data_IF_031489882704
#
_entry.id   IF_031489882704
#
_cell.length_a   1.000
_cell.length_b   1.000
_cell.length_c   1.000
_cell.angle_alpha   90.00
_cell.angle_beta   90.00
_cell.angle_gamma   90.00
#
_symmetry.space_group_name_H-M   'P 1'
#
loop_
_entity.id
_entity.type
_entity.pdbx_description
1 polymer ?
#
# COMPACT_ATOMS: atom_id res chain seq x y z
N UNK A 1 -38.15 26.33 5.80
CA UNK A 1 -36.88 27.20 5.57
C UNK A 1 -36.30 25.15 4.91
N UNK A 2 -35.79 25.05 3.97
CA UNK A 2 -35.56 23.68 3.40
C UNK A 2 -33.87 24.47 2.81
N UNK A 3 -32.87 23.46 3.56
CA UNK A 3 -31.24 24.33 2.77
C UNK A 3 -31.50 23.17 1.75
N UNK A 4 -31.08 23.49 0.62
CA UNK A 4 -30.78 22.44 -0.66
C UNK A 4 -29.45 22.57 -0.81
N UNK A 5 -29.13 21.15 -0.85
CA UNK A 5 -28.43 19.88 -0.69
C UNK A 5 -27.84 20.37 -2.43
N UNK A 6 -25.96 21.03 -2.29
CA UNK A 6 -25.13 21.56 -3.16
C UNK A 6 -25.08 19.98 -3.81
N UNK A 7 -25.51 19.82 -5.30
CA UNK A 7 -24.73 18.53 -5.86
C UNK A 7 -23.33 19.02 -6.53
N UNK A 8 -22.74 18.59 -5.77
CA UNK A 8 -21.04 17.87 -6.33
C UNK A 8 -20.76 17.86 -7.77
N UNK A 9 -20.22 18.39 -8.95
CA UNK A 9 -19.82 18.13 -10.04
C UNK A 9 -18.86 17.15 -9.72
N UNK A 10 -19.19 15.76 -9.90
CA UNK A 10 -17.98 14.86 -10.37
C UNK A 10 -17.30 15.15 -11.51
N UNK A 11 -16.16 15.40 -11.48
CA UNK A 11 -15.06 15.38 -12.52
C UNK A 11 -14.57 13.74 -12.49
N UNK A 12 -14.97 13.26 -14.01
CA UNK A 12 -14.38 12.18 -13.97
C UNK A 12 -12.92 12.50 -13.89
N UNK A 13 -11.88 11.39 -13.02
CA UNK A 13 -10.64 11.01 -13.40
C UNK A 13 -10.57 10.52 -15.14
N UNK A 14 -9.62 11.06 -15.41
CA UNK A 14 -8.92 11.07 -16.57
C UNK A 14 -8.56 9.00 -16.41
N UNK A 15 -9.01 7.95 -17.75
CA UNK A 15 -8.44 6.90 -17.77
C UNK A 15 -7.47 6.31 -17.33
N UNK A 16 -7.53 5.01 -16.40
CA UNK A 16 -6.22 4.43 -15.75
C UNK A 16 -5.53 3.85 -16.95
N UNK A 17 -4.01 4.36 -16.54
CA UNK A 17 -2.53 4.14 -16.77
C UNK A 17 -2.22 2.79 -16.51
N UNK A 18 -2.88 1.50 -17.65
CA UNK A 18 -1.73 0.65 -18.02
C UNK A 18 -0.55 0.88 -18.32
N UNK A 19 0.46 0.62 -17.23
CA UNK A 19 1.89 0.43 -17.21
C UNK A 19 2.20 -0.63 -18.10
N UNK A 20 2.62 0.10 -20.03
CA UNK A 20 3.24 -1.22 -20.81
C UNK A 20 4.77 -0.61 -21.11
N UNK A 21 5.43 -1.37 -20.34
CA UNK A 21 6.62 -1.85 -20.40
C UNK A 21 7.17 -1.61 -22.10
N UNK A 22 8.44 -0.61 -21.92
CA UNK A 22 9.18 -0.18 -22.82
C UNK A 22 10.91 -0.53 -22.84
N UNK A 23 10.57 -2.23 -23.32
CA UNK A 23 12.10 -2.29 -23.78
C UNK A 23 12.54 -1.87 -24.48
N UNK A 24 14.22 -1.24 -24.01
CA UNK A 24 15.06 -0.85 -24.95
C UNK A 24 16.61 -1.64 -24.50
N UNK A 25 16.50 -2.56 -25.81
CA UNK A 25 18.06 -2.69 -25.68
C UNK A 25 19.10 -1.71 -26.28
N UNK A 26 20.35 -1.88 -25.57
CA UNK A 26 21.09 -1.37 -25.98
C UNK A 26 22.45 -2.07 -25.94
N UNK A 27 23.37 -2.28 -27.09
CA UNK A 27 24.38 -3.15 -26.69
C UNK A 27 25.62 -2.76 -26.13
N UNK A 28 26.07 -3.76 -26.36
CA UNK A 28 27.58 -3.97 -25.24
C UNK A 28 28.28 -3.02 -25.40
N UNK A 29 29.30 -3.28 -24.39
CA UNK A 29 30.99 -3.23 -24.37
C UNK A 29 31.51 -3.75 -22.92
N UNK A 30 32.29 -4.51 -23.65
CA UNK A 30 33.01 -5.79 -22.46
C UNK A 30 34.25 -4.59 -21.90
N UNK A 31 34.20 -4.47 -20.59
CA UNK A 31 35.19 -4.40 -19.65
C UNK A 31 35.78 -5.50 -18.70
N UNK A 32 36.92 -5.64 -18.32
CA UNK A 32 37.56 -7.01 -17.55
C UNK A 32 37.18 -6.89 -16.03
N UNK A 33 37.78 -7.67 -15.16
CA UNK A 33 37.44 -7.93 -14.17
C UNK A 33 37.43 -6.96 -13.07
N UNK A 34 36.97 -6.21 -12.06
CA UNK A 34 37.54 -5.35 -10.58
C UNK A 34 36.95 -6.35 -9.23
N UNK A 35 37.85 -6.66 -8.56
CA UNK A 35 36.73 -7.47 -7.60
C UNK A 35 35.97 -6.69 -6.66
N UNK A 36 34.73 -7.05 -6.89
CA UNK A 36 33.21 -6.39 -6.26
C UNK A 36 32.89 -7.71 -5.71
N UNK A 37 32.54 -7.47 -4.03
CA UNK A 37 32.26 -7.98 -3.37
C UNK A 37 30.59 -8.38 -4.14
N UNK A 38 30.58 -9.77 -3.71
CA UNK A 38 29.04 -10.33 -4.22
C UNK A 38 28.00 -9.54 -4.06
N UNK A 39 27.01 -8.67 -4.24
CA UNK A 39 25.91 -7.66 -4.21
C UNK A 39 25.05 -9.14 -3.36
N UNK A 40 24.65 -8.61 -2.57
CA UNK A 40 23.59 -9.45 -1.48
C UNK A 40 22.40 -9.55 -2.69
N UNK A 41 22.19 -11.04 -3.05
CA UNK A 41 21.58 -11.49 -4.24
C UNK A 41 20.07 -11.91 -3.35
N UNK A 42 19.08 -11.28 -3.18
CA UNK A 42 17.51 -11.52 -2.87
C UNK A 42 17.14 -12.64 -2.91
N UNK A 43 16.67 -13.91 -1.90
CA UNK A 43 16.34 -15.13 -2.22
C UNK A 43 14.71 -15.42 -1.99
N UNK A 44 14.45 -16.09 -2.87
CA UNK A 44 13.04 -16.27 -3.20
C UNK A 44 12.60 -17.93 -2.88
N UNK A 45 12.15 -18.22 -1.01
CA UNK A 45 11.96 -19.58 -0.96
C UNK A 45 10.64 -19.50 -1.45
N UNK A 46 10.32 -21.00 -1.33
CA UNK A 46 8.55 -21.36 -1.74
C UNK A 46 8.13 -21.93 -0.05
N UNK A 47 7.35 -21.85 0.67
CA UNK A 47 6.68 -22.58 1.86
C UNK A 47 5.83 -23.06 0.90
N UNK A 48 5.94 -24.18 1.54
CA UNK A 48 4.63 -25.56 1.59
C UNK A 48 4.21 -25.56 3.02
N UNK A 49 2.72 -25.52 3.18
CA UNK A 49 2.56 -25.97 4.46
C UNK A 49 0.62 -26.16 4.43
N UNK A 50 0.51 -27.05 5.47
CA UNK A 50 -0.90 -27.42 5.82
C UNK A 50 -2.10 -26.40 4.71
N UNK A 51 -1.89 -25.00 4.67
CA UNK A 51 -2.63 -23.94 4.37
C UNK A 51 -2.10 -23.73 2.71
N UNK A 52 -1.51 -24.41 2.08
CA UNK A 52 -1.21 -24.04 0.67
C UNK A 52 0.32 -24.00 0.68
N UNK A 53 0.68 -23.57 -0.71
CA UNK A 53 2.28 -22.88 -1.34
C UNK A 53 2.27 -21.42 -1.00
N UNK A 54 3.39 -21.13 -0.15
CA UNK A 54 3.25 -19.61 -0.14
C UNK A 54 4.79 -19.15 -0.78
N UNK A 55 4.99 -17.96 -1.33
CA UNK A 55 6.58 -17.80 -1.39
C UNK A 55 7.05 -16.47 -0.39
N UNK A 56 8.40 -16.68 0.01
CA UNK A 56 8.76 -15.91 0.68
C UNK A 56 9.64 -15.06 -0.05
N UNK A 57 9.27 -13.81 0.81
CA UNK A 57 10.17 -12.49 -0.20
C UNK A 57 11.29 -11.98 1.54
N UNK A 58 12.03 -10.69 0.64
CA UNK A 58 12.72 -10.20 1.22
C UNK A 58 13.84 -10.80 1.90
N UNK A 59 14.05 -12.45 1.99
CA UNK A 59 15.08 -12.96 2.16
C UNK A 59 16.96 -12.66 1.38
N UNK A 60 17.91 -12.70 2.30
CA UNK A 60 19.02 -12.97 1.80
C UNK A 60 20.06 -14.19 2.39
N UNK A 61 20.93 -13.83 2.51
CA UNK A 61 22.08 -15.13 2.90
C UNK A 61 22.47 -14.57 3.65
N UNK A 62 22.36 -13.51 4.30
CA UNK A 62 22.64 -13.10 5.50
C UNK A 62 21.43 -12.67 6.57
N UNK A 63 20.31 -13.08 6.30
CA UNK A 63 18.76 -12.87 6.99
C UNK A 63 18.81 -14.04 7.85
N UNK A 64 19.14 -13.65 9.24
CA UNK A 64 18.90 -14.67 10.26
C UNK A 64 17.65 -15.31 10.36
N UNK A 65 17.54 -16.90 10.81
CA UNK A 65 16.69 -17.46 11.22
C UNK A 65 15.69 -16.98 11.66
N UNK A 66 15.59 -16.86 12.70
CA UNK A 66 14.44 -16.27 13.77
C UNK A 66 13.80 -15.28 12.56
N UNK A 67 13.99 -14.51 11.27
CA UNK A 67 13.49 -13.75 10.44
C UNK A 67 12.39 -14.69 9.61
N UNK A 68 12.99 -15.78 9.21
CA UNK A 68 12.38 -17.03 8.60
C UNK A 68 11.51 -17.71 8.86
N UNK A 69 11.76 -17.86 10.44
CA UNK A 69 10.67 -18.32 11.41
C UNK A 69 9.98 -17.30 11.80
N UNK A 70 9.95 -16.29 11.84
CA UNK A 70 8.94 -15.10 12.00
C UNK A 70 7.68 -14.99 10.35
N UNK A 71 8.48 -14.80 9.37
CA UNK A 71 7.90 -14.95 8.16
C UNK A 71 6.92 -15.93 8.33
N UNK A 72 7.10 -17.54 8.77
CA UNK A 72 6.78 -18.55 8.36
C UNK A 72 5.54 -18.61 9.77
N UNK A 73 5.42 -18.01 10.64
CA UNK A 73 4.65 -18.10 11.57
C UNK A 73 3.55 -16.65 11.21
N UNK A 74 3.99 -15.65 10.51
CA UNK A 74 2.80 -14.83 10.02
C UNK A 74 2.02 -15.54 8.42
N UNK A 75 2.41 -16.19 7.80
CA UNK A 75 1.78 -17.25 6.80
C UNK A 75 1.09 -18.06 7.28
N UNK A 76 1.76 -18.92 8.14
CA UNK A 76 1.40 -20.06 8.31
C UNK A 76 0.42 -20.49 9.57
N UNK A 77 0.78 -19.70 10.36
CA UNK A 77 -0.03 -19.59 12.25
C UNK A 77 0.95 -20.66 13.05
N UNK A 78 2.15 -20.92 12.52
CA UNK A 78 2.73 -22.46 13.35
C UNK A 78 3.91 -21.03 13.96
N UNK A 79 3.56 -21.29 15.34
CA UNK A 79 4.79 -20.56 16.04
C UNK A 79 6.51 -20.89 16.12
N UNK A 80 7.10 -19.85 15.93
CA UNK A 80 8.44 -20.47 15.78
C UNK A 80 9.20 -21.87 16.49
N UNK A 81 8.54 -22.12 17.81
CA UNK A 81 8.83 -23.08 18.14
C UNK A 81 8.79 -24.25 17.72
N UNK A 82 7.41 -24.23 17.18
CA UNK A 82 6.53 -25.10 16.61
C UNK A 82 6.84 -25.83 14.97
N UNK A 83 7.83 -24.89 14.40
CA UNK A 83 7.88 -25.26 13.15
C UNK A 83 8.76 -26.32 13.09
N UNK A 84 8.70 -27.08 12.55
CA UNK A 84 9.61 -28.15 11.72
C UNK A 84 9.69 -28.13 10.22
N UNK A 85 10.64 -27.38 9.45
CA UNK A 85 11.09 -27.17 8.42
C UNK A 85 11.95 -28.33 7.98
N UNK A 86 11.60 -28.78 6.42
CA UNK A 86 12.13 -29.54 5.84
C UNK A 86 12.71 -29.20 4.83
N UNK A 87 13.29 -29.63 4.05
CA UNK A 87 14.31 -28.89 2.81
C UNK A 87 15.17 -30.44 1.67
N UNK A 88 15.04 -30.01 0.53
CA UNK A 88 15.61 -30.94 -0.21
C UNK A 88 14.69 -32.41 -0.30
N UNK A 89 15.64 -33.43 -1.42
CA UNK A 89 14.47 -34.48 -1.70
C UNK A 89 15.61 -35.61 -1.46
N UNK A 90 15.58 -36.66 -0.79
CA UNK A 90 14.21 -36.56 0.40
C UNK A 90 14.48 -35.61 1.32
N UNK A 91 13.12 -34.76 2.17
CA UNK A 91 13.13 -33.90 2.66
C UNK A 91 14.24 -34.34 4.17
N UNK A 92 14.88 -33.41 4.25
CA UNK A 92 15.61 -33.17 5.45
C UNK A 92 15.32 -32.35 6.40
N UNK A 93 15.40 -32.21 7.94
CA UNK A 93 15.02 -31.28 8.74
C UNK A 93 15.92 -30.23 8.84
N UNK A 94 15.91 -29.17 9.12
CA UNK A 94 16.69 -28.41 9.19
C UNK A 94 16.80 -27.83 10.77
N UNK A 95 17.86 -27.71 11.21
CA UNK A 95 18.46 -27.78 12.80
C UNK A 95 18.39 -26.09 12.46
N UNK A 96 17.04 -25.86 13.24
CA UNK A 96 17.34 -24.31 13.73
C UNK A 96 17.27 -24.01 15.44
N UNK A 97 17.70 -24.52 16.01
CA UNK A 97 18.46 -24.66 16.86
C UNK A 97 18.68 -22.84 17.59
N UNK A 98 19.72 -22.87 17.04
CA UNK A 98 20.44 -21.26 16.77
C UNK A 98 19.54 -20.25 16.27
N UNK A 99 19.04 -19.59 16.80
CA UNK A 99 18.14 -18.44 15.54
C UNK A 99 18.65 -17.82 15.51
N UNK A 100 20.05 -16.89 15.39
CA UNK A 100 21.04 -16.08 15.08
C UNK A 100 21.27 -16.32 13.94
N UNK A 101 22.26 -18.07 13.66
CA UNK A 101 22.39 -18.41 12.65
C UNK A 101 21.70 -17.89 11.52
N UNK A 102 22.93 -17.43 10.23
CA UNK A 102 22.60 -17.01 9.08
C UNK A 102 22.04 -17.44 7.94
N UNK A 103 20.97 -17.79 6.79
CA UNK A 103 20.58 -18.50 6.15
C UNK A 103 21.63 -18.95 5.29
N UNK A 104 22.73 -18.35 4.75
CA UNK A 104 23.63 -18.53 4.10
C UNK A 104 24.64 -19.53 4.60
N UNK A 105 24.60 -20.21 6.08
CA UNK A 105 25.07 -21.00 6.24
C UNK A 105 24.09 -22.52 6.71
N UNK A 106 23.19 -21.92 6.33
CA UNK A 106 22.01 -23.55 5.93
C UNK A 106 22.07 -24.41 4.76
N UNK A 107 22.04 -25.54 4.67
CA UNK A 107 21.69 -26.09 3.36
C UNK A 107 20.17 -25.74 2.16
N UNK A 108 19.89 -24.42 2.48
CA UNK A 108 19.00 -23.91 1.75
C UNK A 108 19.63 -22.79 0.74
N UNK A 109 18.86 -22.95 -0.59
CA UNK A 109 19.51 -21.85 -1.74
C UNK A 109 18.14 -20.93 -2.03
N UNK A 110 18.57 -19.85 -2.72
CA UNK A 110 17.40 -19.26 -3.47
C UNK A 110 16.31 -20.14 -4.40
N UNK A 111 15.72 -19.96 -4.48
CA UNK A 111 14.40 -21.49 -5.10
C UNK A 111 14.39 -22.43 -4.59
N UNK A 112 14.33 -22.90 -3.30
CA UNK A 112 14.13 -23.70 -2.80
C UNK A 112 12.88 -23.78 -1.67
N UNK A 113 11.92 -25.33 -1.90
CA UNK A 113 10.93 -25.20 -0.99
C UNK A 113 11.10 -25.71 0.31
N UNK A 114 10.72 -24.96 0.87
CA UNK A 114 10.59 -25.37 2.30
C UNK A 114 9.29 -26.01 2.74
N UNK A 115 9.20 -27.22 3.32
CA UNK A 115 7.62 -27.81 3.74
C UNK A 115 8.28 -27.52 5.11
N UNK A 116 6.73 -27.08 5.54
CA UNK A 116 6.66 -26.46 7.11
C UNK A 116 5.76 -27.40 7.76
N UNK A 117 5.86 -28.09 8.90
CA UNK A 117 5.46 -28.60 9.81
C UNK A 117 4.66 -28.65 11.21
N UNK A 118 3.92 -28.31 11.74
CA UNK A 118 3.59 -28.18 13.31
C UNK A 118 4.39 -29.65 14.23
N UNK A 119 5.04 -29.29 15.01
CA UNK A 119 5.24 -30.39 15.86
C UNK A 119 4.52 -30.19 17.24
N UNK A 120 3.98 -31.84 17.08
CA UNK A 120 3.00 -31.64 17.74
C UNK A 120 3.59 -32.29 19.24
N UNK A 121 4.56 -32.57 19.29
CA UNK A 121 5.78 -33.50 20.30
C UNK A 121 6.52 -32.29 21.07
N UNK A 122 5.88 -31.21 21.07
CA UNK A 122 6.62 -30.29 21.63
C UNK A 122 5.20 -29.45 22.28
N UNK A 123 5.10 -29.43 23.95
CA UNK A 123 3.87 -29.06 24.60
C UNK A 123 3.71 -27.78 24.12
N UNK A 124 2.09 -27.52 24.13
CA UNK A 124 1.63 -26.30 23.94
C UNK A 124 1.93 -25.39 25.23
N UNK A 125 2.60 -23.87 25.21
CA UNK A 125 2.91 -23.80 26.71
C UNK A 125 1.56 -23.10 26.83
N UNK A 126 0.86 -24.33 27.54
CA UNK A 126 -0.06 -23.85 28.98
C UNK A 126 0.76 -23.25 29.79
N UNK A 127 -0.17 -22.05 30.39
CA UNK A 127 0.19 -21.32 31.78
C UNK A 127 0.23 -22.44 33.02
N UNK A 128 1.41 -23.04 33.44
CA UNK A 128 1.51 -24.13 34.26
C UNK A 128 1.52 -23.02 35.13
N UNK A 129 0.80 -22.68 36.56
CA UNK A 129 0.92 -21.83 37.79
C UNK A 129 2.28 -22.22 38.48
N UNK A 130 3.27 -21.64 38.31
CA UNK A 130 4.57 -22.00 39.52
C UNK A 130 4.63 -20.46 40.34
N UNK A 131 4.14 -20.38 41.26
CA UNK A 131 4.63 -19.64 42.49
C UNK A 131 5.99 -19.72 42.50
N UNK A 132 6.98 -18.28 42.11
CA UNK A 132 7.88 -17.93 42.66
C UNK A 132 8.49 -17.08 41.33
N UNK A 133 8.26 -15.42 41.64
CA UNK A 133 8.67 -14.13 41.13
C UNK A 133 9.62 -14.18 40.28
N UNK A 134 9.09 -14.23 38.71
CA UNK A 134 10.23 -13.87 37.44
C UNK A 134 8.84 -12.94 36.93
N UNK A 135 9.80 -11.73 36.34
CA UNK A 135 8.92 -10.82 35.92
C UNK A 135 7.92 -11.26 34.63
N UNK A 136 6.70 -10.67 34.87
CA UNK A 136 5.64 -11.35 33.76
C UNK A 136 5.89 -10.43 32.88
N UNK A 137 6.33 -11.15 31.64
CA UNK A 137 5.86 -10.51 30.46
C UNK A 137 5.18 -10.67 30.11
N UNK A 138 4.35 -9.37 30.38
CA UNK A 138 2.83 -9.39 29.21
C UNK A 138 3.64 -9.21 28.24
N UNK A 139 2.80 -9.85 27.18
CA UNK A 139 2.97 -10.21 25.87
C UNK A 139 2.62 -8.70 25.57
N UNK A 140 3.00 -7.51 25.16
CA UNK A 140 2.61 -6.06 24.66
C UNK A 140 2.38 -6.38 23.67
N UNK A 141 1.05 -5.72 23.18
CA UNK A 141 0.30 -5.72 21.73
C UNK A 141 1.23 -5.60 21.22
N UNK A 142 0.96 -5.90 19.77
CA UNK A 142 1.79 -5.75 18.68
C UNK A 142 1.20 -4.63 17.80
N UNK A 143 2.26 -3.52 17.76
CA UNK A 143 1.75 -2.63 16.79
C UNK A 143 0.62 -2.69 15.98
N UNK A 144 -0.44 -2.14 15.70
CA UNK A 144 -1.78 -2.45 14.82
C UNK A 144 -1.86 -1.27 13.44
N UNK A 145 -1.12 -1.51 12.58
CA UNK A 145 -1.68 -0.63 11.46
C UNK A 145 -3.64 -0.68 11.26
N UNK A 146 -4.25 1.08 11.16
CA UNK A 146 -5.14 1.12 11.23
C UNK A 146 -5.30 2.15 10.28
N UNK A 147 -6.63 2.26 10.13
CA UNK A 147 -7.57 3.52 9.33
C UNK A 147 -7.73 4.52 9.91
N UNK A 148 -7.26 5.59 9.42
CA UNK A 148 -8.22 6.94 10.09
C UNK A 148 -9.52 7.81 9.45
N UNK A 149 -10.02 8.26 9.54
CA UNK A 149 -11.41 8.63 9.15
C UNK A 149 -10.72 10.07 9.15
N UNK A 150 -10.39 10.94 7.48
CA UNK A 150 -10.98 12.00 7.39
C UNK A 150 -12.54 12.33 6.98
N UNK A 151 -12.96 13.81 6.77
CA UNK A 151 -13.73 14.34 5.86
C UNK A 151 -14.14 13.52 4.78
N UNK A 152 -14.98 12.85 4.51
CA UNK A 152 -15.86 12.59 3.20
C UNK A 152 -16.36 13.79 2.82
N UNK A 153 -15.32 15.00 2.34
CA UNK A 153 -15.78 16.33 1.01
C UNK A 153 -14.82 15.64 -0.01
N UNK A 154 -14.80 16.37 -1.07
CA UNK A 154 -14.25 16.56 -2.03
C UNK A 154 -12.38 16.53 -2.06
N UNK A 155 -11.82 17.16 -1.01
CA UNK A 155 -10.33 17.12 -0.55
C UNK A 155 -10.19 16.05 0.54
N UNK A 156 -10.38 15.01 0.89
CA UNK A 156 -10.17 13.91 0.90
C UNK A 156 -8.69 13.42 0.88
N UNK A 157 -8.46 13.11 -0.21
CA UNK A 157 -6.91 12.83 -0.57
C UNK A 157 -5.90 14.06 -0.44
N UNK A 158 -6.35 14.95 -0.41
CA UNK A 158 -5.14 16.63 0.39
C UNK A 158 -5.20 16.02 1.82
N UNK A 159 -6.52 15.95 2.35
CA UNK A 159 -6.43 16.12 3.97
C UNK A 159 -6.05 14.73 4.55
N UNK A 160 -5.78 13.43 3.75
CA UNK A 160 -5.34 12.04 4.12
C UNK A 160 -3.51 12.03 3.95
N UNK A 161 -3.20 12.76 2.41
CA UNK A 161 -1.66 13.39 2.32
C UNK A 161 -1.60 13.70 3.38
N UNK A 162 -2.08 14.99 3.65
CA UNK A 162 -1.41 16.04 4.99
C UNK A 162 -1.04 15.04 5.88
N UNK A 163 -1.90 14.67 6.69
CA UNK A 163 -2.41 13.87 7.75
C UNK A 163 -0.67 12.68 8.33
N UNK A 164 -0.75 11.96 6.71
CA UNK A 164 0.21 11.17 6.87
C UNK A 164 1.95 11.45 6.73
N UNK A 165 1.99 12.97 5.90
CA UNK A 165 2.93 13.48 5.94
C UNK A 165 3.47 14.61 7.03
N UNK A 166 2.42 14.81 8.14
CA UNK A 166 3.08 15.69 9.03
C UNK A 166 2.77 14.89 10.31
N UNK A 167 3.09 13.88 9.96
CA UNK A 167 2.99 12.50 11.41
C UNK A 167 1.76 12.73 12.53
N UNK A 168 0.68 13.02 11.58
CA UNK A 168 -0.69 11.81 11.81
C UNK A 168 -1.33 13.49 12.32
N UNK A 169 -1.17 14.74 12.03
CA UNK A 169 -1.51 16.00 12.18
C UNK A 169 -3.03 16.50 11.40
N UNK A 170 -4.39 16.12 11.91
CA UNK A 170 -5.73 15.80 11.11
C UNK A 170 -6.04 17.86 10.94
N UNK A 171 -5.70 17.99 9.66
CA UNK A 171 -5.77 19.81 9.29
C UNK A 171 -6.72 19.53 7.94
N UNK A 172 -8.39 20.07 8.21
CA UNK A 172 -8.73 19.54 6.69
C UNK A 172 -8.69 20.79 5.72
N UNK A 173 -8.13 21.87 6.47
CA UNK A 173 -7.91 23.13 6.40
C UNK A 173 -6.65 23.23 5.28
N UNK A 174 -5.43 22.14 4.76
CA UNK A 174 -4.24 22.18 4.27
C UNK A 174 -4.85 22.20 2.53
N UNK A 175 -6.02 21.74 2.17
CA UNK A 175 -6.34 21.61 0.96
C UNK A 175 -6.38 22.64 -0.45
N UNK A 176 -7.20 23.97 0.42
CA UNK A 176 -6.42 24.97 -0.80
C UNK A 176 -5.25 25.47 -0.86
N UNK A 177 -4.33 25.21 -0.53
CA UNK A 177 -2.62 25.23 0.05
C UNK A 177 -1.93 24.23 -0.89
N UNK A 178 -2.32 22.92 -0.78
CA UNK A 178 -1.91 21.72 -1.18
C UNK A 178 -2.32 22.19 -2.75
N UNK A 179 -3.59 22.35 -2.81
CA UNK A 179 -4.32 22.51 -4.00
C UNK A 179 -3.13 23.52 -5.10
N UNK A 180 -3.39 24.59 -4.33
CA UNK A 180 -2.54 25.86 -5.21
C UNK A 180 -0.98 25.59 -5.39
N UNK A 181 -0.12 24.76 -4.39
CA UNK A 181 0.75 24.02 -4.37
C UNK A 181 1.01 23.26 -5.93
N UNK A 182 0.16 22.48 -6.45
CA UNK A 182 -0.14 21.47 -7.04
C UNK A 182 0.12 22.07 -8.46
N UNK A 183 -1.29 23.41 -8.41
CA UNK A 183 -0.90 24.11 -9.53
C UNK A 183 0.28 25.42 -10.10
N UNK A 184 0.94 24.96 -9.13
CA UNK A 184 2.63 26.20 -9.19
C UNK A 184 3.41 24.90 -10.01
N UNK A 185 3.63 23.80 -9.40
CA UNK A 185 4.42 22.80 -9.62
C UNK A 185 3.92 22.44 -11.58
N UNK A 186 2.45 22.38 -11.81
CA UNK A 186 2.21 21.62 -12.97
C UNK A 186 2.45 23.21 -13.89
N UNK A 187 2.47 24.36 -13.33
CA UNK A 187 2.62 25.17 -14.39
C UNK A 187 3.87 25.73 -14.61
N UNK A 188 4.90 25.06 -13.81
CA UNK A 188 6.47 25.17 -13.74
C UNK A 188 6.99 24.67 -14.72
N UNK A 189 6.18 23.70 -15.11
CA UNK A 189 6.93 22.49 -15.92
C UNK A 189 5.90 22.01 -17.05
N UNK A 190 5.76 22.73 -18.07
CA UNK A 190 4.47 22.76 -18.95
C UNK A 190 4.63 22.07 -20.16
N UNK A 191 5.95 21.43 -20.38
CA UNK A 191 6.67 20.30 -21.35
C UNK A 191 6.38 18.99 -20.59
N UNK A 192 6.68 18.63 -19.38
CA UNK A 192 6.39 17.52 -18.54
C UNK A 192 4.85 17.56 -18.42
N UNK A 193 4.42 18.18 -18.10
CA UNK A 193 2.23 18.51 -17.50
C UNK A 193 2.13 18.58 -18.62
N UNK A 194 2.32 17.77 -19.79
CA UNK A 194 1.51 18.40 -21.00
C UNK A 194 0.23 17.58 -20.93
N UNK A 195 -0.64 18.91 -22.06
CA UNK A 195 -2.54 17.86 -22.62
C UNK A 195 -2.55 16.22 -22.18
N UNK A 196 -1.41 15.50 -22.33
CA UNK A 196 -1.39 13.85 -22.71
C UNK A 196 -1.18 13.55 -21.12
N UNK A 197 -0.30 14.17 -20.63
CA UNK A 197 -0.96 13.52 -19.04
C UNK A 197 -1.62 14.10 -18.64
N UNK A 198 -1.93 15.42 -18.46
CA UNK A 198 -3.15 16.04 -17.78
C UNK A 198 -4.68 15.92 -18.48
N UNK A 199 -5.07 15.14 -19.47
CA UNK A 199 -6.18 15.44 -20.11
C UNK A 199 -6.87 16.61 -20.14
N UNK A 200 -6.37 17.28 -20.05
CA UNK A 200 -6.50 18.61 -20.27
C UNK A 200 -5.06 20.04 -21.02
N UNK A 201 -5.37 21.11 -21.31
CA UNK A 201 -4.21 21.99 -20.97
C UNK A 201 -3.52 22.19 -19.89
N UNK A 202 -2.16 22.34 -19.84
CA UNK A 202 -1.72 22.81 -18.65
C UNK A 202 -2.48 23.91 -18.02
N UNK A 203 -2.86 25.17 -18.76
CA UNK A 203 -3.41 26.38 -17.61
C UNK A 203 -4.77 25.62 -17.42
N UNK A 204 -5.79 25.34 -17.92
CA UNK A 204 -7.28 24.30 -17.73
C UNK A 204 -7.22 23.60 -16.43
N UNK A 205 -5.93 22.42 -16.36
CA UNK A 205 -5.87 22.35 -15.10
C UNK A 205 -5.41 23.13 -14.33
N UNK A 206 -4.51 23.69 -14.13
CA UNK A 206 -3.77 24.70 -12.61
C UNK A 206 -5.15 25.27 -12.33
N UNK A 207 -6.21 25.99 -13.71
CA UNK A 207 -7.23 26.21 -12.62
C UNK A 207 -8.48 25.34 -12.32
N UNK A 208 -8.33 24.16 -12.61
CA UNK A 208 -9.26 22.96 -12.34
C UNK A 208 -8.89 22.75 -10.75
N UNK A 209 -8.20 22.17 -10.55
CA UNK A 209 -7.48 21.84 -9.69
C UNK A 209 -7.62 22.77 -8.38
N UNK A 210 -7.45 24.13 -8.63
CA UNK A 210 -7.63 25.02 -7.34
C UNK A 210 -8.87 25.07 -7.13
N UNK A 211 -10.10 24.35 -7.19
CA UNK A 211 -11.27 24.53 -7.20
C UNK A 211 -11.68 23.64 -6.01
N UNK A 212 -12.76 23.60 -5.10
CA UNK A 212 -12.50 22.85 -3.64
C UNK A 212 -13.45 21.93 -4.25
N UNK A 213 -14.40 22.00 -5.55
CA UNK A 213 -15.36 20.91 -5.38
C UNK A 213 -14.43 19.74 -6.83
N UNK A 214 -13.00 19.84 -6.98
CA UNK A 214 -12.83 19.18 -7.77
C UNK A 214 -11.92 17.63 -6.78
N UNK A 215 -11.63 16.64 -7.46
CA UNK A 215 -11.23 15.43 -6.91
C UNK A 215 -9.87 15.00 -6.98
N UNK A 216 -8.68 14.94 -6.50
CA UNK A 216 -7.87 14.92 -6.74
C UNK A 216 -7.42 13.12 -6.75
N UNK A 217 -6.15 12.70 -7.82
CA UNK A 217 -6.09 11.40 -7.99
C UNK A 217 -4.56 11.24 -8.15
N UNK A 218 -4.24 10.20 -9.20
CA UNK A 218 -3.10 9.53 -9.33
C UNK A 218 -2.06 10.42 -9.66
N UNK A 219 -2.09 11.58 -10.24
CA UNK A 219 -1.97 12.58 -10.79
C UNK A 219 -1.42 13.63 -9.72
N UNK A 220 -1.84 14.20 -8.99
CA UNK A 220 -2.06 15.05 -7.50
C UNK A 220 -0.97 14.10 -6.34
N UNK A 221 -1.04 12.77 -6.12
CA UNK A 221 -0.35 11.88 -5.98
C UNK A 221 0.57 11.79 -5.95
N UNK A 222 1.36 11.37 -7.46
CA UNK A 222 2.88 11.85 -8.06
C UNK A 222 3.09 12.87 -7.53
N UNK A 223 2.47 14.37 -8.20
CA UNK A 223 3.46 15.16 -7.49
C UNK A 223 3.56 15.80 -6.33
N UNK A 224 2.93 15.41 -5.65
CA UNK A 224 3.21 15.11 -3.79
C UNK A 224 3.70 14.42 -3.36
N UNK A 225 4.31 13.34 -4.00
CA UNK A 225 5.27 12.23 -3.24
C UNK A 225 6.37 12.89 -4.16
N UNK A 226 6.89 13.20 -4.93
CA UNK A 226 7.55 14.23 -5.84
C UNK A 226 8.06 15.25 -4.62
N UNK A 227 7.27 16.15 -4.41
CA UNK A 227 7.70 17.56 -3.43
C UNK A 227 7.91 16.95 -1.97
N UNK A 228 6.83 16.00 -1.36
CA UNK A 228 7.67 15.69 0.06
C UNK A 228 8.89 14.78 -0.13
N UNK A 229 9.38 14.16 -0.92
CA UNK A 229 10.72 13.46 -1.08
C UNK A 229 9.94 12.01 -0.79
N UNK A 230 9.25 11.04 -0.43
CA UNK A 230 8.65 9.99 0.04
C UNK A 230 7.55 9.29 -0.96
N UNK A 231 7.69 8.16 -0.60
CA UNK A 231 7.06 7.29 -1.55
C UNK A 231 5.33 7.26 -0.76
N UNK A 232 5.02 7.41 -1.81
CA UNK A 232 3.22 6.87 -1.64
C UNK A 232 2.09 6.26 -2.05
N UNK A 233 2.35 5.42 -1.02
CA UNK A 233 1.49 3.77 -1.45
C UNK A 233 -0.16 4.01 -0.86
N UNK A 234 -0.86 3.59 -2.08
CA UNK A 234 -2.32 3.70 -1.84
C UNK A 234 -2.44 2.48 -1.99
N UNK A 235 -3.92 1.35 -1.19
CA UNK A 235 -4.20 0.02 -1.54
C UNK A 235 -5.65 0.39 -1.40
N UNK A 236 -5.59 -0.16 -2.50
CA UNK A 236 -7.11 -0.46 -3.31
C UNK A 236 -7.81 -1.52 -2.23
N UNK A 237 -9.22 -0.89 -1.79
CA UNK A 237 -9.92 -2.04 -1.27
C UNK A 237 -10.78 -3.44 -1.89
N UNK A 238 -11.01 -2.14 -3.03
CA UNK A 238 -11.90 -3.46 -4.67
C UNK A 238 -10.71 -4.44 -5.03
N UNK A 239 -9.76 -4.09 -5.45
CA UNK A 239 -8.51 -4.78 -6.04
C UNK A 239 -8.00 -5.75 -5.26
N UNK A 240 -7.21 -5.06 -3.78
CA UNK A 240 -6.69 -5.57 -2.66
C UNK A 240 -4.75 -5.25 -3.46
N UNK A 241 -4.57 -4.20 -4.41
CA UNK A 241 -3.30 -3.93 -4.91
C UNK A 241 -2.98 -2.52 -3.96
N UNK A 242 -1.64 -2.54 -4.12
CA UNK A 242 -1.18 -1.50 -3.79
C UNK A 242 -0.43 -0.53 -5.02
N UNK A 243 -0.69 0.68 -5.18
CA UNK A 243 -0.16 1.30 -6.33
C UNK A 243 0.83 2.81 -5.44
N UNK A 244 2.30 2.54 -5.96
CA UNK A 244 3.33 2.99 -5.11
C UNK A 244 3.43 4.03 -5.80
N UNK A 245 3.68 5.41 -6.05
CA UNK A 245 3.85 6.73 -6.15
C UNK A 245 5.32 6.89 -5.65
N UNK A 246 6.76 6.86 -6.32
CA UNK A 246 7.96 7.33 -6.36
C UNK A 246 8.62 6.20 -5.56
N UNK A 247 8.19 4.97 -6.19
CA UNK A 247 9.36 3.53 -5.79
C UNK A 247 10.75 3.59 -6.67
N UNK A 248 10.77 4.43 -7.71
CA UNK A 248 11.62 4.15 -8.26
C UNK A 248 13.13 5.55 -8.19
N UNK A 249 12.32 6.47 -7.63
CA UNK A 249 12.90 7.80 -6.77
C UNK A 249 13.80 8.03 -5.74
N UNK A 250 13.94 6.20 -5.31
CA UNK A 250 14.86 6.26 -4.17
C UNK A 250 15.01 6.47 -3.17
N UNK A 251 13.46 7.10 -2.91
CA UNK A 251 13.36 7.81 -1.54
C UNK A 251 13.07 6.71 -0.01
N UNK A 252 13.90 7.43 1.27
CA UNK A 252 14.07 6.61 2.32
C UNK A 252 12.96 6.94 3.04
N UNK A 253 11.50 7.09 2.69
CA UNK A 253 10.57 7.46 3.63
C UNK A 253 9.25 6.78 2.93
N UNK A 254 8.41 6.34 3.60
CA UNK A 254 6.96 5.55 2.95
C UNK A 254 5.88 6.07 3.63
N UNK A 255 4.98 6.28 2.89
CA UNK A 255 3.21 6.61 3.86
C UNK A 255 2.22 5.89 3.11
N UNK A 256 1.24 6.09 3.72
CA UNK A 256 -0.11 4.91 3.20
C UNK A 256 -0.93 5.49 3.43
N UNK A 257 -1.63 5.40 2.04
CA UNK A 257 -3.21 5.27 2.15
C UNK A 257 -4.20 4.47 1.72
N UNK A 258 -5.71 4.49 2.03
CA UNK A 258 -6.48 3.55 1.83
C UNK A 258 -7.07 4.22 0.81
N UNK A 259 -7.97 3.30 -0.52
CA UNK A 259 -8.66 3.88 -1.11
C UNK A 259 -9.91 2.76 -1.47
N UNK A 260 -10.95 3.36 -1.13
CA UNK A 260 -12.92 2.22 -1.21
C UNK A 260 -13.44 2.76 -2.75
N UNK A 261 -12.66 3.15 -3.41
CA UNK A 261 -12.72 3.55 -4.93
C UNK A 261 -13.47 4.99 -5.17
N UNK A 262 -13.98 5.73 -3.99
CA UNK A 262 -14.39 7.21 -4.34
C UNK A 262 -13.44 7.86 -2.78
N UNK A 263 -13.16 7.33 -1.98
CA UNK A 263 -12.56 8.04 -0.45
C UNK A 263 -11.18 7.24 -0.36
N UNK A 264 -10.26 8.62 -0.02
CA UNK A 264 -9.10 8.27 0.69
C UNK A 264 -9.36 8.35 2.29
N UNK A 265 -8.69 7.50 2.73
CA UNK A 265 -8.59 7.51 4.17
C UNK A 265 -6.67 7.45 4.35
N UNK A 266 -5.82 8.28 5.35
CA UNK A 266 -4.49 7.98 6.05
C UNK A 266 -4.35 6.35 6.47
N UNK A 267 -3.66 5.66 6.57
CA UNK A 267 -3.07 4.74 7.49
C UNK A 267 -2.47 4.83 8.15
N UNK A 268 -2.14 4.65 9.69
CA UNK A 268 -1.18 4.72 10.67
C UNK A 268 -0.78 3.70 11.54
N UNK A 269 -0.18 3.34 12.42
CA UNK A 269 0.38 2.15 13.33
C UNK A 269 -0.02 2.87 14.63
N UNK A 270 -0.41 2.30 15.41
CA UNK A 270 -0.63 2.43 16.56
C UNK A 270 0.10 1.74 17.58
N UNK A 271 0.50 2.42 18.70
CA UNK A 271 1.11 1.23 20.07
C UNK A 271 0.17 1.06 21.21
N UNK A 272 0.40 0.03 21.47
CA UNK A 272 -0.36 -0.22 22.66
C UNK A 272 0.13 0.74 23.66
N UNK A 273 1.15 1.58 23.98
CA UNK A 273 0.94 2.39 24.79
C UNK A 273 -0.03 3.93 24.70
N UNK A 274 -1.12 4.14 25.16
CA UNK A 274 -1.60 5.14 24.64
C UNK A 274 -1.38 6.99 24.40
N UNK A 275 -0.17 6.85 25.22
CA UNK A 275 0.87 8.11 25.25
C UNK A 275 1.72 8.78 23.80
N UNK A 276 1.75 7.37 23.10
CA UNK A 276 2.73 7.16 22.22
C UNK A 276 2.20 7.55 20.88
N UNK A 277 2.22 8.91 20.17
CA UNK A 277 1.85 8.83 18.88
C UNK A 277 1.80 8.35 17.84
N UNK A 278 0.73 8.13 17.10
CA UNK A 278 0.65 7.39 16.29
C UNK A 278 2.07 7.66 14.75
N UNK A 279 2.42 6.20 14.39
CA UNK A 279 3.39 6.66 13.54
C UNK A 279 2.71 6.24 11.90
N UNK A 280 3.01 7.80 11.19
CA UNK A 280 2.22 7.77 10.03
C UNK A 280 3.23 7.48 8.84
N UNK A 281 4.33 7.48 8.95
CA UNK A 281 5.76 7.37 8.32
C UNK A 281 6.59 6.85 8.60
N UNK A 282 6.70 5.72 7.44
CA UNK A 282 7.90 4.19 7.62
C UNK A 282 8.96 4.39 6.73
N UNK A 283 9.85 3.72 6.92
CA UNK A 283 11.35 3.55 6.50
C UNK A 283 10.48 2.98 4.48
N UNK A 284 10.92 2.96 3.76
CA UNK A 284 10.94 2.72 2.32
C UNK A 284 11.17 1.04 2.07
N UNK A 285 11.75 0.95 3.07
CA UNK A 285 12.53 -0.63 3.57
C UNK A 285 11.42 -1.59 4.51
N UNK A 286 10.41 -1.34 5.36
CA UNK A 286 9.60 -1.52 6.03
C UNK A 286 8.24 -2.43 5.20
N UNK A 287 8.64 -3.63 4.31
CA UNK A 287 7.62 -4.11 3.48
C UNK A 287 6.32 -5.16 4.39
N UNK A 288 6.70 -5.10 5.75
CA UNK A 288 5.97 -5.50 6.99
C UNK A 288 4.84 -4.46 6.87
N UNK A 289 4.81 -3.34 6.67
CA UNK A 289 3.58 -2.39 6.78
C UNK A 289 3.05 -2.30 5.30
N UNK A 290 3.26 -2.55 4.05
CA UNK A 290 2.70 -3.21 3.08
C UNK A 290 1.64 -4.14 2.80
N UNK A 291 2.34 -5.31 3.64
CA UNK A 291 1.79 -6.65 4.11
C UNK A 291 0.26 -6.17 4.92
N UNK A 292 0.72 -5.47 5.75
CA UNK A 292 -0.48 -5.19 6.78
C UNK A 292 -1.50 -4.34 6.10
N UNK A 293 -1.20 -3.79 5.00
CA UNK A 293 -2.14 -2.63 4.36
C UNK A 293 -2.83 -3.36 3.31
N UNK A 294 -2.49 -4.63 3.28
CA UNK A 294 -3.08 -5.41 1.99
C UNK A 294 -4.31 -6.50 2.81
N UNK A 295 -3.64 -6.68 3.94
CA UNK A 295 -4.54 -7.18 4.87
C UNK A 295 -5.93 -6.52 5.24
N UNK A 296 -5.50 -5.18 5.41
CA UNK A 296 -6.84 -3.97 5.81
C UNK A 296 -7.78 -4.47 4.96
N UNK A 297 -6.57 -4.13 3.72
CA UNK A 297 -8.02 -4.01 2.12
C UNK A 297 -8.63 -5.48 1.77
N UNK A 298 -7.89 -6.10 2.29
CA UNK A 298 -8.79 -7.35 2.09
C UNK A 298 -9.88 -7.92 2.97
N UNK A 299 -9.87 -7.39 4.14
CA UNK A 299 -10.92 -7.22 5.22
C UNK A 299 -12.09 -6.37 5.39
N UNK A 300 -11.51 -4.97 4.61
CA UNK A 300 -12.47 -4.03 3.86
C UNK A 300 -13.31 -4.70 2.87
N UNK A 301 -12.59 -4.96 1.58
CA UNK A 301 -13.43 -5.94 0.37
C UNK A 301 -14.21 -7.43 1.33
N UNK A 302 -13.84 -7.77 1.67
CA UNK A 302 -14.30 -8.88 2.64
C UNK A 302 -15.93 -8.33 3.51
N UNK A 303 -15.91 -7.23 3.88
CA UNK A 303 -16.77 -6.32 4.89
C UNK A 303 -17.59 -5.76 3.43
N UNK A 304 -17.63 -5.81 2.20
CA UNK A 304 -18.15 -4.88 0.97
C UNK A 304 -17.81 -3.37 1.46
N UNK A 305 -16.84 -2.87 2.06
CA UNK A 305 -16.52 -1.63 2.58
C UNK A 305 -16.04 -0.80 1.32
N UNK A 306 -16.39 -0.83 0.11
CA UNK A 306 -15.99 -0.40 -0.90
C UNK A 306 -16.92 0.19 -2.09
N UNK A 307 -17.14 0.84 -2.56
CA UNK A 307 -17.79 1.41 -3.53
C UNK A 307 -17.39 1.11 -5.57
N UNK A 308 -18.36 0.27 -5.81
CA UNK A 308 -17.91 -0.08 -6.98
C UNK A 308 -18.42 0.78 -8.28
N UNK A 309 -17.44 1.56 -8.61
CA UNK A 309 -17.50 2.57 -9.38
C UNK A 309 -18.11 2.44 -11.07
N UNK A 310 -18.04 0.95 -11.03
CA UNK A 310 -18.73 0.05 -12.59
C UNK A 310 -20.26 0.11 -12.57
N UNK A 311 -20.68 -0.01 -11.24
CA UNK A 311 -21.58 -0.84 -11.03
C UNK A 311 -22.60 0.23 -10.27
N UNK A 312 -22.48 1.19 -9.64
CA UNK A 312 -23.00 2.59 -9.30
C UNK A 312 -24.23 3.10 -9.98
N UNK A 313 -25.32 3.09 -8.99
CA UNK A 313 -26.46 3.61 -9.89
C UNK A 313 -26.39 5.52 -9.72
N UNK A 314 -26.21 6.25 -11.12
CA UNK A 314 -26.47 7.74 -11.46
C UNK A 314 -27.76 8.04 -12.08
N UNK A 315 -27.42 9.30 -11.96
CA UNK A 315 -28.75 9.91 -12.19
C UNK A 315 -28.06 11.35 -12.91
N UNK A 316 -28.04 11.86 -14.64
CA UNK A 316 -28.08 12.71 -15.21
C UNK A 316 -28.87 13.57 -14.90
N UNK A 317 -28.11 14.81 -13.83
CA UNK A 317 -29.21 16.00 -13.26
C UNK A 317 -29.77 17.01 -14.29
N UNK A 318 -29.33 16.91 -15.56
CA UNK A 318 -30.23 18.13 -16.36
C UNK A 318 -31.23 16.92 -17.58
N UNK A 319 -30.53 15.52 -17.70
CA UNK A 319 -31.71 15.25 -18.37
C UNK A 319 -32.35 13.83 -17.81
N UNK A 320 -32.51 13.89 -16.72
CA UNK A 320 -32.77 12.34 -15.68
C UNK A 320 -32.57 11.09 -16.33
N UNK A 321 -31.69 10.66 -16.96
CA UNK A 321 -31.38 9.55 -17.35
C UNK A 321 -30.32 8.99 -16.41
N UNK A 322 -31.19 7.69 -15.86
CA UNK A 322 -30.53 6.62 -15.34
C UNK A 322 -29.12 6.33 -16.03
N UNK A 323 -27.95 6.09 -15.31
CA UNK A 323 -26.81 5.39 -15.93
C UNK A 323 -26.79 4.33 -15.06
N UNK A 324 -25.36 3.58 -15.41
CA UNK A 324 -24.81 2.45 -14.66
C UNK A 324 -23.27 2.83 -14.98
N UNK A 325 -22.91 2.69 -13.83
CA UNK A 325 -21.13 3.11 -13.50
C UNK A 325 -20.42 4.17 -14.17
N UNK A 326 -19.29 4.34 -14.41
CA UNK A 326 -18.61 5.77 -14.77
C UNK A 326 -18.55 5.50 -15.88
N UNK A 327 -18.40 4.30 -16.97
CA UNK A 327 -18.27 4.46 -18.25
C UNK A 327 -19.76 4.73 -18.56
N UNK A 328 -20.89 4.31 -18.57
CA UNK A 328 -22.12 4.95 -18.97
C UNK A 328 -21.91 6.85 -18.86
N UNK A 329 -21.95 7.01 -17.93
CA UNK A 329 -21.72 8.69 -17.28
C UNK A 329 -20.71 9.33 -18.61
N UNK A 330 -19.38 8.89 -18.61
CA UNK A 330 -19.02 9.02 -19.54
C UNK A 330 -18.81 9.28 -21.01
N UNK A 331 -19.92 8.27 -21.57
CA UNK A 331 -20.45 8.12 -22.69
C UNK A 331 -21.69 9.07 -23.05
N UNK A 332 -22.15 9.13 -21.47
CA UNK A 332 -23.56 9.96 -22.08
C UNK A 332 -22.69 11.41 -22.05
N UNK A 333 -21.97 11.84 -21.18
CA UNK A 333 -21.34 13.36 -21.22
C UNK A 333 -21.15 13.93 -22.94
N UNK A 334 -19.89 12.71 -23.09
CA UNK A 334 -19.67 12.61 -24.23
C UNK A 334 -20.77 12.89 -25.65
N UNK A 335 -22.00 12.09 -25.76
CA UNK A 335 -22.92 12.58 -26.58
C UNK A 335 -23.30 13.48 -26.29
N UNK A 336 -23.94 13.88 -24.85
CA UNK A 336 -25.11 15.09 -24.63
C UNK A 336 -24.56 16.21 -24.41
N UNK A 337 -23.23 16.45 -24.31
CA UNK A 337 -22.48 17.41 -22.94
C UNK A 337 -22.87 17.43 -21.66
N UNK A 338 -23.69 16.57 -20.86
CA UNK A 338 -24.16 16.95 -19.87
C UNK A 338 -23.02 16.02 -19.18
N UNK A 339 -22.22 17.43 -18.19
CA UNK A 339 -21.51 16.59 -16.89
C UNK A 339 -21.91 16.47 -15.40
N UNK A 340 -22.97 16.76 -15.10
CA UNK A 340 -23.63 16.63 -13.76
C UNK A 340 -24.74 15.38 -13.84
N UNK A 341 -23.92 14.83 -12.66
CA UNK A 341 -24.49 13.39 -12.07
C UNK A 341 -24.43 13.63 -10.64
N UNK A 342 -25.60 12.65 -10.24
CA UNK A 342 -25.91 12.49 -8.98
C UNK A 342 -26.11 11.07 -8.57
N UNK A 343 -26.64 10.53 -7.64
CA UNK A 343 -27.19 9.49 -6.95
C UNK A 343 -28.81 9.44 -7.33
#
# INVERSE_FOLDING_TARGET
>A
MFGGAKGGHFGVPPAGWSGGGVSQAAAGTKAGPAGGRPADTMWRLRCKAKGGTHVLQGLSSRTRVRELQGQIAAITGIAPGRQRILVGYPPECLDLSDRDTILGDLPIHSGDMLIVEEDQTRPKASPAFSKHGAPSYVREPLPVLTRTAVPADNSCLFTSVYYVVEGGVLNPACAPDMRRLIAQIVASDPDFYSEAILGKTNEEYCEWIKRDDTWGGAIEISILSKFYQCEICVVDTQTVRIDRFGEDAGYTKRVLLIYDGIHYDPLQRNFPDPDTPPLTIFSSNDDIVLVQALELADEARRKRQFTDVNRFTLRCMVCQKGLTGQAEARDHAKETGHTNFGE
#
